data_IF_880935493336
#
_entry.id   IF_880935493336
#
_cell.length_a   1.000
_cell.length_b   1.000
_cell.length_c   1.000
_cell.angle_alpha   90.00
_cell.angle_beta   90.00
_cell.angle_gamma   90.00
#
_symmetry.space_group_name_H-M   'P 1'
#
loop_
_entity.id
_entity.type
_entity.pdbx_description
1 polymer ?
#
# COMPACT_ATOMS: atom_id res chain seq x y z
N UNK A 1 -3.46 9.27 -5.10
CA UNK A 1 -4.87 8.58 -5.59
C UNK A 1 -5.47 8.88 -7.36
N UNK A 2 -5.80 8.27 -7.73
CA UNK A 2 -5.84 8.47 -8.89
C UNK A 2 -7.38 8.97 -9.44
N UNK A 3 -7.48 9.85 -10.23
CA UNK A 3 -8.78 10.54 -10.67
C UNK A 3 -8.66 10.72 -11.99
N UNK A 4 -9.82 11.32 -12.80
CA UNK A 4 -9.61 12.24 -14.49
C UNK A 4 -10.28 13.89 -14.67
N UNK A 5 -10.17 13.62 -14.98
CA UNK A 5 -10.87 15.24 -15.41
C UNK A 5 -12.48 15.48 -14.67
N UNK A 6 -13.43 14.89 -15.01
CA UNK A 6 -14.51 14.43 -14.14
C UNK A 6 -14.44 14.19 -13.00
N UNK A 7 -14.00 13.47 -12.21
CA UNK A 7 -13.65 12.91 -11.21
C UNK A 7 -13.06 14.36 -9.78
N UNK A 8 -11.58 14.78 -10.61
CA UNK A 8 -10.87 15.27 -9.92
C UNK A 8 -11.68 16.70 -9.38
N UNK A 9 -12.20 17.18 -10.14
CA UNK A 9 -12.83 18.42 -9.17
C UNK A 9 -13.62 18.09 -7.85
N UNK A 10 -14.44 17.11 -8.14
CA UNK A 10 -15.44 16.31 -7.71
C UNK A 10 -14.96 15.98 -6.16
N UNK A 11 -14.07 15.05 -6.29
CA UNK A 11 -13.08 14.65 -5.00
C UNK A 11 -12.43 15.22 -4.52
N UNK A 12 -11.64 16.90 -5.13
CA UNK A 12 -11.49 17.61 -4.42
C UNK A 12 -12.33 18.84 -3.59
N UNK A 13 -12.99 19.06 -3.93
CA UNK A 13 -14.20 19.70 -3.63
C UNK A 13 -15.03 19.50 -2.43
N UNK A 14 -15.45 18.31 -2.66
CA UNK A 14 -15.84 17.60 -1.34
C UNK A 14 -15.22 16.78 -0.80
N UNK A 15 -13.88 17.24 -0.45
CA UNK A 15 -12.71 16.69 0.59
C UNK A 15 -12.82 14.56 0.82
N UNK A 16 -12.66 14.32 -0.07
CA UNK A 16 -12.82 12.62 -0.09
C UNK A 16 -12.05 11.74 -1.46
N UNK A 17 -11.63 11.01 -1.45
CA UNK A 17 -11.45 9.57 -2.46
C UNK A 17 -11.85 8.35 -2.33
N UNK A 18 -12.39 8.22 -3.72
CA UNK A 18 -12.74 6.58 -3.61
C UNK A 18 -11.82 5.70 -4.71
N UNK A 19 -12.60 4.39 -4.78
CA UNK A 19 -12.29 3.83 -5.68
C UNK A 19 -13.66 2.29 -5.96
N UNK A 20 -14.06 2.15 -6.99
CA UNK A 20 -14.01 1.02 -7.52
C UNK A 20 -14.53 0.68 -8.71
N UNK A 21 -14.76 -0.45 -9.56
CA UNK A 21 -15.50 -0.40 -10.40
C UNK A 21 -16.74 -1.13 -11.26
N UNK A 22 -16.75 -1.03 -12.62
CA UNK A 22 -18.24 -0.97 -13.25
C UNK A 22 -19.20 -2.41 -12.39
N UNK A 23 -19.68 -2.20 -12.18
CA UNK A 23 -21.27 -3.48 -11.15
C UNK A 23 -20.41 -4.05 -9.95
N UNK A 24 -19.90 -3.08 -9.39
CA UNK A 24 -19.28 -3.09 -8.11
C UNK A 24 -20.94 -3.28 -6.87
N UNK A 25 -21.32 -3.80 -6.28
CA UNK A 25 -22.53 -4.04 -5.57
C UNK A 25 -22.13 -2.88 -4.59
N UNK A 26 -23.47 -2.50 -4.41
CA UNK A 26 -24.19 -1.42 -3.28
C UNK A 26 -23.69 -1.17 -1.78
N UNK A 27 -23.90 -2.90 -1.63
CA UNK A 27 -23.40 -2.99 -0.10
C UNK A 27 -22.00 -3.69 -0.53
N UNK A 28 -21.81 -3.56 1.62
CA UNK A 28 -20.67 -4.04 1.36
C UNK A 28 -20.57 -5.77 1.88
N UNK A 29 -21.90 -6.27 1.98
CA UNK A 29 -21.64 -7.51 2.36
C UNK A 29 -22.05 -8.31 0.94
N UNK A 30 -22.69 -7.55 0.03
CA UNK A 30 -22.82 -8.00 -1.36
C UNK A 30 -21.10 -8.06 -2.03
N UNK A 31 -20.72 -7.05 -1.87
CA UNK A 31 -19.26 -7.16 -2.66
C UNK A 31 -18.60 -7.95 -1.92
N UNK A 32 -18.37 -8.23 -0.91
CA UNK A 32 -17.49 -9.81 0.21
C UNK A 32 -18.71 -10.69 -1.22
N UNK A 33 -19.32 -10.89 -0.58
CA UNK A 33 -19.85 -12.13 -1.07
C UNK A 33 -19.73 -12.65 -2.47
N UNK A 34 -20.26 -11.43 -3.35
CA UNK A 34 -19.55 -11.54 -4.85
C UNK A 34 -18.39 -12.11 -4.85
N UNK A 35 -16.96 -11.45 -4.02
CA UNK A 35 -15.71 -11.79 -4.37
C UNK A 35 -15.25 -12.76 -3.65
N UNK A 36 -15.95 -13.11 -3.16
CA UNK A 36 -15.88 -14.61 -2.74
C UNK A 36 -16.19 -15.82 -3.63
N UNK A 37 -17.57 -15.12 -3.96
CA UNK A 37 -18.22 -16.47 -5.39
C UNK A 37 -17.55 -16.32 -6.18
N UNK A 38 -16.72 -15.53 -6.81
CA UNK A 38 -16.06 -14.95 -7.75
C UNK A 38 -14.54 -14.40 -7.50
N UNK A 39 -13.89 -14.81 -7.36
CA UNK A 39 -12.27 -14.95 -6.52
C UNK A 39 -11.31 -13.54 -7.92
N UNK A 40 -11.92 -14.04 -8.82
CA UNK A 40 -11.42 -12.88 -10.15
C UNK A 40 -11.86 -11.17 -9.79
N UNK A 41 -12.52 -11.12 -9.29
CA UNK A 41 -13.30 -10.07 -9.00
C UNK A 41 -12.24 -8.77 -7.75
N UNK A 42 -11.97 -7.66 -8.37
CA UNK A 42 -10.91 -7.15 -7.65
C UNK A 42 -11.30 -6.83 -6.82
N UNK A 43 -12.66 -6.85 -5.88
CA UNK A 43 -12.86 -6.02 -4.72
C UNK A 43 -11.66 -5.78 -3.19
N UNK A 44 -11.40 -7.41 -3.25
CA UNK A 44 -10.49 -7.65 -1.93
C UNK A 44 -8.87 -6.64 -2.23
N UNK A 45 -8.54 -6.70 -3.30
CA UNK A 45 -7.10 -6.21 -3.96
C UNK A 45 -7.44 -4.57 -3.49
N UNK A 46 -8.47 -3.87 -3.95
CA UNK A 46 -9.15 -2.37 -3.84
C UNK A 46 -9.21 -2.29 -1.85
N UNK A 47 -9.60 -3.12 -1.79
CA UNK A 47 -9.73 -3.21 -0.18
C UNK A 47 -8.04 -3.32 0.80
N UNK A 48 -7.08 -3.90 -0.16
CA UNK A 48 -6.05 -3.97 0.81
C UNK A 48 -5.02 -2.59 0.18
N UNK A 49 -5.75 -1.76 -0.52
CA UNK A 49 -4.49 -0.81 -1.35
C UNK A 49 -5.52 0.23 -0.30
N UNK A 50 -6.58 0.59 -0.03
CA UNK A 50 -7.30 1.61 0.92
C UNK A 50 -6.83 1.55 2.65
N UNK A 51 -6.96 0.11 2.63
CA UNK A 51 -6.52 -0.41 4.14
C UNK A 51 -5.79 -0.06 4.72
N UNK A 52 -4.45 0.16 3.59
CA UNK A 52 -3.25 0.75 3.90
C UNK A 52 -2.81 2.02 4.26
N UNK A 53 -3.94 3.03 4.03
CA UNK A 53 -4.13 4.22 4.35
C UNK A 53 -4.05 4.18 6.10
N UNK A 54 -4.06 5.74 6.62
CA UNK A 54 -4.04 6.11 7.41
C UNK A 54 -3.93 7.80 8.46
N UNK A 55 -4.70 8.22 8.99
CA UNK A 55 -5.12 9.52 9.24
C UNK A 55 -3.44 9.76 9.77
N UNK A 56 -3.73 11.05 8.84
CA UNK A 56 -2.46 11.93 9.06
C UNK A 56 -1.63 11.60 7.66
N UNK A 57 -1.53 10.57 6.83
CA UNK A 57 -0.58 10.17 5.55
C UNK A 57 -0.95 11.35 4.47
N UNK A 58 -0.29 11.71 4.14
CA UNK A 58 0.11 12.81 3.00
C UNK A 58 -0.60 12.00 1.74
N UNK A 59 -1.50 12.70 0.87
CA UNK A 59 -1.68 12.03 -0.36
C UNK A 59 -1.61 13.29 -1.48
N UNK A 60 -1.36 12.89 -2.45
CA UNK A 60 -1.26 13.61 -3.79
C UNK A 60 -2.23 12.70 -4.96
N UNK A 61 -3.13 13.73 -5.40
CA UNK A 61 -4.11 14.18 -6.53
C UNK A 61 -3.45 13.59 -7.93
N UNK A 62 -3.51 12.48 -8.54
CA UNK A 62 -2.92 12.43 -9.93
C UNK A 62 -4.28 12.45 -11.14
N UNK A 63 -4.36 13.31 -11.79
CA UNK A 63 -5.55 13.41 -12.49
C UNK A 63 -4.67 13.08 -13.97
N UNK A 64 -5.63 11.83 -14.46
CA UNK A 64 -5.02 11.58 -15.59
C UNK A 64 -5.03 12.08 -16.84
N UNK A 65 -3.58 11.98 -17.12
CA UNK A 65 -3.16 12.85 -18.71
C UNK A 65 -3.05 14.24 -18.10
N UNK A 66 -2.99 14.72 -17.07
CA UNK A 66 -2.71 15.72 -17.05
C UNK A 66 -1.33 15.91 -15.25
N UNK A 67 -1.72 15.19 -14.61
CA UNK A 67 -0.25 15.35 -13.65
C UNK A 67 -1.11 15.34 -11.86
N UNK A 68 -0.12 15.32 -11.11
CA UNK A 68 -0.46 15.58 -9.75
C UNK A 68 -0.50 16.78 -9.14
N UNK A 69 -1.48 16.73 -8.30
CA UNK A 69 -2.20 18.21 -7.62
C UNK A 69 -1.96 18.10 -6.20
N UNK A 70 -1.90 18.95 -6.10
CA UNK A 70 -2.03 19.38 -4.93
C UNK A 70 -1.36 18.62 -3.29
N UNK A 71 -1.33 19.02 -2.12
CA UNK A 71 -1.17 18.21 -1.05
C UNK A 71 -1.80 17.99 -0.21
N UNK A 72 -2.52 16.47 0.11
CA UNK A 72 -3.91 16.62 1.17
C UNK A 72 -3.34 15.47 2.20
N UNK A 73 -4.08 15.48 3.02
CA UNK A 73 -3.45 14.71 4.19
C UNK A 73 -5.26 13.37 4.22
N UNK A 74 -4.75 12.17 4.93
CA UNK A 74 -5.90 11.57 5.37
C UNK A 74 -6.82 11.79 6.14
N UNK A 75 -7.86 11.54 6.31
CA UNK A 75 -8.69 12.11 7.78
C UNK A 75 -9.69 11.14 8.35
N UNK A 76 -10.02 9.97 7.57
CA UNK A 76 -10.71 9.26 8.26
C UNK A 76 -9.95 7.75 8.35
N UNK A 77 -10.46 6.72 8.88
CA UNK A 77 -10.32 5.41 8.13
C UNK A 77 -11.30 5.43 6.79
N UNK A 78 -10.60 3.96 6.03
CA UNK A 78 -11.63 3.73 5.46
C UNK A 78 -13.01 2.93 5.24
N UNK A 79 -13.53 3.69 4.46
CA UNK A 79 -15.42 2.91 4.53
C UNK A 79 -15.66 2.63 3.58
N UNK A 80 -17.16 1.97 3.45
CA UNK A 80 -17.79 1.82 2.35
C UNK A 80 -19.28 2.61 2.29
N UNK A 81 -19.66 3.92 1.23
CA UNK A 81 -20.24 4.69 0.98
C UNK A 81 -20.65 4.36 -0.83
N UNK A 82 -22.09 4.35 -0.81
CA UNK A 82 -22.25 4.24 -2.48
C UNK A 82 -23.08 5.55 -2.86
N UNK A 83 -23.58 6.38 -2.09
CA UNK A 83 -23.70 7.71 -2.22
C UNK A 83 -23.47 8.58 -3.41
N UNK A 84 -24.09 8.68 -4.73
CA UNK A 84 -23.53 9.37 -5.19
C UNK A 84 -23.07 11.02 -4.94
N UNK A 85 -21.73 11.40 -5.41
CA UNK A 85 -21.40 13.08 -4.92
C UNK A 85 -21.03 13.72 -6.09
N UNK A 86 -21.55 14.82 -6.75
CA UNK A 86 -21.29 14.63 -8.77
C UNK A 86 -21.15 13.83 -9.43
N UNK A 87 -20.34 13.62 -10.37
CA UNK A 87 -20.21 12.61 -10.93
C UNK A 87 -19.63 11.47 -10.45
N UNK A 88 -19.22 11.11 -8.88
CA UNK A 88 -18.57 9.81 -7.93
C UNK A 88 -20.14 9.09 -7.86
N UNK A 89 -20.07 8.48 -8.51
CA UNK A 89 -21.27 7.58 -8.36
C UNK A 89 -20.75 6.12 -7.60
N UNK A 90 -22.78 4.89 -7.28
CA UNK A 90 -22.04 4.52 -7.06
C UNK A 90 -21.37 3.34 -7.50
N UNK A 91 -20.12 3.78 -8.12
CA UNK A 91 -19.19 2.39 -9.23
C UNK A 91 -17.78 3.02 -7.82
N UNK A 92 -17.72 3.84 -6.97
CA UNK A 92 -16.32 4.39 -6.45
C UNK A 92 -16.95 4.28 -4.83
N UNK A 93 -17.25 3.27 -4.65
CA UNK A 93 -17.83 2.98 -2.91
C UNK A 93 -17.09 2.44 -1.91
N UNK A 94 -15.88 3.01 -1.80
CA UNK A 94 -14.46 2.44 -0.74
C UNK A 94 -13.90 3.51 -1.40
N UNK A 95 -14.42 4.02 0.30
CA UNK A 95 -13.71 5.97 0.18
C UNK A 95 -12.69 5.74 1.34
N UNK A 96 -12.52 7.31 1.22
CA UNK A 96 -11.68 8.09 2.17
C UNK A 96 -11.52 9.30 2.38
N UNK A 97 -11.68 10.14 3.83
CA UNK A 97 -11.68 11.36 3.52
C UNK A 97 -10.63 12.18 3.47
N UNK A 98 -10.17 13.39 2.73
CA UNK A 98 -8.74 13.85 2.86
C UNK A 98 -9.21 15.00 3.13
N UNK A 99 -8.52 16.03 3.55
CA UNK A 99 -8.38 17.65 3.47
C UNK A 99 -7.10 17.75 2.82
N UNK A 100 -7.39 19.15 2.10
CA UNK A 100 -6.40 19.58 1.27
C UNK A 100 -5.38 20.40 2.38
N UNK A 101 -4.05 20.24 2.27
CA UNK A 101 -3.09 20.80 3.15
C UNK A 101 -2.78 22.13 2.21
N UNK A 102 -1.98 21.71 1.05
CA UNK A 102 -2.08 22.89 -0.26
C UNK A 102 -2.26 22.57 -1.58
N UNK A 103 -3.04 23.93 -1.93
CA UNK A 103 -3.48 23.27 -3.28
C UNK A 103 -2.65 24.07 -4.26
N UNK A 104 -2.38 22.85 -5.60
CA UNK A 104 -1.50 23.64 -6.18
C UNK A 104 -1.94 23.30 -7.62
N UNK A 105 -2.46 24.98 -8.07
CA UNK A 105 -3.36 25.18 -9.28
C UNK A 105 -3.16 24.32 -10.71
N UNK A 106 -1.28 24.31 -11.11
CA UNK A 106 -0.72 23.64 -12.07
C UNK A 106 0.20 22.50 -11.50
N UNK A 107 -0.54 21.35 -11.95
CA UNK A 107 0.10 19.91 -12.37
C UNK A 107 1.75 20.13 -12.74
N UNK A 108 1.85 18.91 -11.63
CA UNK A 108 3.05 18.39 -12.22
C UNK A 108 3.03 17.07 -12.97
N UNK A 109 3.38 17.04 -14.60
CA UNK A 109 2.81 16.24 -15.59
C UNK A 109 4.19 15.22 -15.10
N UNK A 110 3.63 13.97 -15.56
CA UNK A 110 4.40 13.15 -15.46
C UNK A 110 5.67 12.68 -15.74
N UNK A 111 6.22 13.58 -17.30
CA UNK A 111 7.34 13.72 -17.78
C UNK A 111 8.33 14.33 -16.89
N UNK A 112 7.93 15.06 -16.09
CA UNK A 112 8.89 15.75 -15.04
C UNK A 112 9.23 14.94 -13.91
N UNK A 113 8.50 14.23 -13.86
CA UNK A 113 9.22 12.98 -12.58
C UNK A 113 10.41 12.51 -13.63
N UNK A 114 10.62 12.04 -14.54
CA UNK A 114 11.66 11.27 -15.17
C UNK A 114 12.71 12.14 -16.36
N UNK A 115 12.60 13.52 -15.50
CA UNK A 115 13.35 14.62 -15.92
C UNK A 115 15.01 14.69 -16.23
N UNK A 116 15.07 13.91 -14.87
CA UNK A 116 16.58 13.64 -13.83
C UNK A 116 16.80 12.32 -13.48
N UNK A 117 18.33 11.91 -13.53
CA UNK A 117 18.79 10.99 -13.32
C UNK A 117 18.35 10.65 -11.80
N UNK A 118 17.89 11.48 -10.88
CA UNK A 118 17.57 11.79 -9.43
C UNK A 118 16.24 11.27 -9.56
N UNK A 119 15.29 12.10 -10.34
CA UNK A 119 13.95 11.60 -10.30
C UNK A 119 13.74 10.40 -10.73
N UNK A 120 14.63 9.55 -11.70
CA UNK A 120 14.31 8.23 -11.85
C UNK A 120 14.86 7.18 -10.66
N UNK A 121 15.64 7.85 -9.82
CA UNK A 121 15.67 6.71 -8.56
C UNK A 121 14.39 7.16 -7.63
N UNK A 122 14.27 8.37 -7.71
CA UNK A 122 13.18 8.71 -6.28
C UNK A 122 11.69 8.16 -6.62
N UNK A 123 11.10 8.40 -7.98
CA UNK A 123 10.10 8.03 -8.30
C UNK A 123 9.55 6.68 -9.15
N UNK A 124 10.41 5.80 -8.50
CA UNK A 124 10.45 4.53 -9.09
C UNK A 124 9.19 3.78 -9.04
N UNK A 125 8.47 3.63 -8.62
CA UNK A 125 7.31 3.19 -7.97
C UNK A 125 6.03 3.26 -8.84
N UNK A 126 6.68 5.18 -9.42
CA UNK A 126 5.37 5.35 -10.34
C UNK A 126 5.73 4.90 -11.53
N UNK A 127 7.22 4.63 -12.30
CA UNK A 127 7.68 3.69 -13.06
C UNK A 127 7.56 2.58 -13.39
N UNK A 128 7.06 1.60 -12.53
CA UNK A 128 6.42 0.23 -12.77
C UNK A 128 5.39 0.23 -12.40
N UNK A 129 4.56 0.64 -12.02
CA UNK A 129 2.97 1.35 -12.28
C UNK A 129 2.40 1.78 -13.61
N UNK A 130 3.49 2.03 -14.47
CA UNK A 130 3.00 2.06 -15.60
C UNK A 130 2.95 1.01 -16.12
N UNK A 131 3.80 0.43 -15.79
CA UNK A 131 4.17 -0.40 -16.77
C UNK A 131 3.07 -2.14 -15.94
N UNK A 132 2.54 -2.00 -15.08
CA UNK A 132 1.68 -3.05 -14.71
C UNK A 132 -0.18 -3.11 -14.80
N UNK A 133 0.21 -1.73 -15.15
CA UNK A 133 -1.33 -1.40 -15.06
C UNK A 133 -2.26 -0.39 -14.11
N UNK A 134 -3.73 0.23 -14.58
CA UNK A 134 -4.12 1.19 -13.63
C UNK A 134 -4.50 0.37 -12.29
N UNK A 135 -4.32 1.05 -11.47
CA UNK A 135 -4.71 1.20 -9.51
C UNK A 135 -5.57 2.47 -9.60
N UNK A 136 -6.13 2.52 -8.31
CA UNK A 136 -6.94 3.51 -8.11
C UNK A 136 -5.96 3.97 -7.28
N UNK A 137 -5.52 3.28 -6.42
CA UNK A 137 -4.27 4.24 -5.14
C UNK A 137 -3.19 3.80 -5.35
N UNK A 138 -2.26 3.90 -5.05
CA UNK A 138 -0.30 3.84 -5.20
C UNK A 138 -0.03 4.29 -4.32
N UNK A 139 0.65 3.63 -3.05
CA UNK A 139 1.81 4.13 -2.29
C UNK A 139 2.89 4.54 -2.72
N UNK A 140 3.65 5.39 -2.36
CA UNK A 140 4.53 6.18 -2.68
C UNK A 140 6.01 6.14 -1.56
N UNK A 141 7.03 6.25 -2.06
CA UNK A 141 7.93 6.07 -0.77
C UNK A 141 8.25 7.57 -0.36
N UNK A 142 9.02 7.62 0.65
CA UNK A 142 9.28 9.25 1.40
C UNK A 142 9.80 9.63 0.72
N UNK A 143 11.08 9.00 -0.40
CA UNK A 143 11.57 10.34 -1.31
C UNK A 143 10.82 10.20 -2.51
N UNK A 144 10.57 10.29 -2.90
CA UNK A 144 9.22 10.03 -4.21
C UNK A 144 7.72 11.20 -3.32
N UNK A 145 7.44 11.02 -2.36
CA UNK A 145 6.69 12.18 -1.66
C UNK A 145 7.68 13.19 -1.60
N UNK A 146 8.23 13.62 -0.92
CA UNK A 146 9.91 14.78 -1.11
C UNK A 146 9.83 15.35 -2.33
N UNK A 147 10.43 14.36 -3.36
CA UNK A 147 10.50 15.03 -4.75
C UNK A 147 9.58 15.89 -5.20
N UNK A 148 8.06 15.06 -4.86
CA UNK A 148 6.80 15.53 -5.85
C UNK A 148 6.23 16.53 -5.13
N UNK A 149 6.61 17.25 -3.83
CA UNK A 149 6.14 18.24 -2.86
C UNK A 149 7.11 19.66 -3.65
N UNK A 150 8.52 19.15 -3.39
CA UNK A 150 9.21 19.83 -4.41
C UNK A 150 9.35 20.20 -5.66
N UNK A 151 8.64 19.36 -6.82
CA UNK A 151 7.88 19.41 -8.04
C UNK A 151 7.23 20.26 -8.30
N UNK A 152 5.94 19.97 -7.40
CA UNK A 152 4.93 21.20 -7.23
C UNK A 152 5.13 22.65 -6.49
N UNK A 153 6.27 22.92 -5.98
CA UNK A 153 6.28 23.97 -5.52
C UNK A 153 7.17 24.91 -6.58
N UNK A 154 8.34 24.21 -6.90
CA UNK A 154 8.69 24.66 -8.43
C UNK A 154 7.56 25.03 -9.76
N UNK A 155 6.65 24.05 -9.57
CA UNK A 155 5.83 24.76 -10.58
C UNK A 155 5.15 25.96 -10.64
N UNK A 156 4.70 25.64 -9.45
CA UNK A 156 3.63 27.11 -9.08
C UNK A 156 4.50 28.00 -8.01
N UNK A 157 5.47 28.39 -7.50
CA UNK A 157 6.05 29.43 -7.11
C UNK A 157 5.29 29.06 -5.99
N UNK A 158 5.69 31.05 -5.82
CA UNK A 158 4.37 31.65 -4.94
C UNK A 158 2.60 31.53 -4.86
N UNK A 159 2.07 30.63 -5.94
CA UNK A 159 0.71 30.87 -5.98
C UNK A 159 0.27 29.66 -5.26
N UNK A 160 0.85 29.01 -4.15
CA UNK A 160 0.58 28.00 -3.59
C UNK A 160 -0.63 28.31 -2.30
N UNK A 161 -0.96 29.52 -2.08
CA UNK A 161 -1.71 29.67 -0.75
C UNK A 161 -3.39 30.84 -1.49
N UNK A 162 -4.29 30.53 -2.21
CA UNK A 162 -4.93 30.97 -2.35
C UNK A 162 -6.22 30.40 -0.91
N UNK A 163 -6.81 31.02 -0.63
CA UNK A 163 -8.17 30.95 0.24
C UNK A 163 -8.89 29.57 -0.60
N UNK A 164 -8.43 28.60 -0.45
CA UNK A 164 -9.15 27.88 -1.08
C UNK A 164 -10.00 26.90 -0.40
N UNK A 165 -11.28 27.50 0.25
CA UNK A 165 -12.24 26.51 1.24
C UNK A 165 -12.87 25.59 -0.24
N UNK A 166 -12.23 24.17 0.83
CA UNK A 166 -13.29 23.06 -0.24
C UNK A 166 -13.98 22.43 1.24
N UNK A 167 -14.82 21.80 0.79
CA UNK A 167 -16.13 21.41 1.99
C UNK A 167 -15.73 19.77 1.79
N UNK A 168 -16.41 19.90 3.29
CA UNK A 168 -15.98 18.23 4.01
C UNK A 168 -16.73 17.30 3.17
N UNK A 169 -16.67 16.32 3.46
CA UNK A 169 -17.29 15.29 3.40
C UNK A 169 -18.54 14.84 3.06
N UNK A 170 -20.15 14.81 2.18
CA UNK A 170 -20.97 15.28 2.10
C UNK A 170 -22.03 14.36 2.92
N UNK A 171 -21.68 13.18 2.97
CA UNK A 171 -22.31 12.38 3.41
C UNK A 171 -21.94 11.30 4.65
N UNK A 172 -23.25 10.93 5.40
CA UNK A 172 -23.28 10.37 6.59
C UNK A 172 -23.39 8.86 6.78
N UNK A 173 -23.63 8.19 5.69
CA UNK A 173 -23.83 6.56 5.14
C UNK A 173 -22.44 6.15 5.06
N UNK A 174 -21.38 5.88 6.17
CA UNK A 174 -20.64 5.67 6.40
C UNK A 174 -20.50 4.21 7.13
N UNK A 175 -20.25 3.38 6.08
CA UNK A 175 -19.81 1.97 6.60
C UNK A 175 -18.64 1.49 6.70
N UNK A 176 -18.47 0.51 7.86
CA UNK A 176 -17.05 0.21 8.74
C UNK A 176 -16.74 -1.16 7.27
N UNK A 177 -15.39 -0.99 7.13
CA UNK A 177 -14.98 -1.95 5.74
C UNK A 177 -14.47 -3.34 7.34
N UNK A 178 -15.24 -4.75 6.88
CA UNK A 178 -14.80 -5.90 7.60
C UNK A 178 -14.53 -6.46 7.27
N UNK A 179 -12.95 -7.47 7.25
CA UNK A 179 -12.34 -8.51 5.80
C UNK A 179 -13.37 -9.96 6.35
N UNK A 180 -13.04 -10.77 5.66
CA UNK A 180 -14.63 -11.41 5.48
C UNK A 180 -12.99 -12.71 6.74
N UNK A 181 -13.34 -12.59 7.90
CA UNK A 181 -12.25 -13.30 8.46
C UNK A 181 -13.45 -14.54 9.82
N UNK A 182 -14.24 -15.28 8.71
CA UNK A 182 -15.55 -15.71 9.54
C UNK A 182 -15.39 -17.64 9.26
N UNK A 183 -13.92 -17.65 8.62
CA UNK A 183 -13.10 -19.01 8.74
C UNK A 183 -12.39 -19.42 9.82
N UNK A 184 -12.73 -20.31 10.54
CA UNK A 184 -11.75 -20.99 10.93
C UNK A 184 -9.91 -21.60 10.64
N UNK A 185 -9.36 -20.97 11.01
CA UNK A 185 -8.05 -21.68 10.35
C UNK A 185 -7.10 -21.04 8.92
N UNK A 186 -8.08 -21.05 8.00
CA UNK A 186 -7.93 -19.90 6.46
C UNK A 186 -8.23 -19.46 6.12
N UNK A 187 -7.83 -18.01 5.30
CA UNK A 187 -8.50 -16.87 4.81
C UNK A 187 -9.17 -17.51 3.45
N UNK A 188 -10.16 -16.43 2.89
CA UNK A 188 -10.53 -16.99 1.64
C UNK A 188 -9.84 -16.97 0.30
N UNK A 189 -8.64 -16.35 0.61
CA UNK A 189 -7.75 -15.81 -0.27
C UNK A 189 -6.60 -14.93 -0.24
N UNK A 190 -5.42 -15.08 -0.93
CA UNK A 190 -4.39 -14.36 -0.42
C UNK A 190 -4.66 -12.78 -0.13
N UNK A 191 -5.19 -11.78 -0.75
CA UNK A 191 -5.54 -10.70 -0.71
C UNK A 191 -5.78 -9.88 0.60
N UNK A 192 -7.23 -11.05 0.91
CA UNK A 192 -7.78 -10.59 2.71
C UNK A 192 -6.71 -10.82 3.45
N UNK A 193 -5.59 -11.77 3.15
CA UNK A 193 -4.45 -11.70 4.24
C UNK A 193 -3.96 -10.65 4.57
N UNK A 194 -3.28 -10.28 2.93
CA UNK A 194 -2.63 -8.90 2.33
C UNK A 194 -3.43 -7.62 3.06
N UNK A 195 -4.28 -7.40 3.12
CA UNK A 195 -5.54 -6.80 3.36
C UNK A 195 -5.55 -6.33 4.84
N UNK A 196 -5.58 -7.58 5.87
CA UNK A 196 -5.34 -7.56 6.72
C UNK A 196 -4.34 -7.01 7.48
N UNK A 197 -2.79 -7.65 7.19
CA UNK A 197 -1.48 -7.04 7.30
C UNK A 197 -1.76 -5.84 7.51
N UNK A 198 -1.62 -4.87 6.18
CA UNK A 198 -1.64 -3.57 5.78
C UNK A 198 -2.57 -2.93 7.14
N UNK A 199 -3.62 -3.64 7.00
CA UNK A 199 -4.83 -2.81 8.19
C UNK A 199 -4.26 -2.76 9.99
N UNK A 200 -3.41 -4.08 10.19
CA UNK A 200 -2.54 -3.94 11.17
C UNK A 200 -1.12 -3.66 11.66
N UNK A 201 -0.77 -3.50 10.14
CA UNK A 201 1.14 -3.85 10.95
C UNK A 201 1.50 -2.17 11.50
N UNK A 202 0.77 -1.69 12.20
CA UNK A 202 1.22 -0.49 13.29
C UNK A 202 0.94 -0.63 14.12
N UNK A 203 -0.05 -1.76 14.74
CA UNK A 203 -0.71 -1.66 15.82
C UNK A 203 -0.09 -1.77 17.39
N UNK A 204 0.75 -0.96 18.28
CA UNK A 204 1.62 -1.50 18.98
C UNK A 204 1.44 -2.80 19.87
N UNK A 205 -0.09 -3.25 20.07
CA UNK A 205 -0.65 -4.09 21.29
C UNK A 205 -0.58 -5.35 20.05
N UNK A 206 -0.22 -5.37 18.90
CA UNK A 206 0.03 -6.47 18.05
C UNK A 206 1.41 -6.95 18.36
N UNK A 207 1.99 -7.65 19.28
CA UNK A 207 3.04 -8.44 19.65
C UNK A 207 3.80 -9.34 18.39
N UNK A 208 2.99 -10.36 17.69
CA UNK A 208 2.78 -11.01 16.46
C UNK A 208 3.43 -10.33 15.35
N UNK A 209 2.94 -9.23 15.04
CA UNK A 209 3.44 -8.05 14.21
C UNK A 209 4.68 -7.55 14.90
N UNK A 210 4.67 -7.27 15.88
CA UNK A 210 6.03 -6.49 16.17
C UNK A 210 7.00 -7.39 16.33
N UNK A 211 7.00 -8.62 16.43
CA UNK A 211 8.07 -10.12 15.83
C UNK A 211 8.77 -9.88 14.57
N UNK A 212 7.76 -9.20 13.66
CA UNK A 212 8.66 -9.48 12.19
C UNK A 212 8.35 -8.06 12.11
N UNK A 213 8.08 -7.04 12.38
CA UNK A 213 8.17 -5.60 11.88
C UNK A 213 8.70 -4.75 12.71
N UNK A 214 8.87 -4.79 13.92
CA UNK A 214 9.35 -4.22 15.08
C UNK A 214 8.95 -3.37 15.63
N UNK A 215 9.71 -2.73 16.59
CA UNK A 215 8.70 -0.80 17.12
C UNK A 215 7.89 -0.75 15.80
N UNK A 216 6.55 0.18 16.41
CA UNK A 216 5.74 0.86 15.34
C UNK A 216 6.81 1.99 15.32
N UNK A 217 7.50 3.29 15.68
CA UNK A 217 8.32 3.94 15.67
C UNK A 217 9.12 4.15 14.83
N UNK A 218 9.64 2.39 14.68
CA UNK A 218 10.30 2.36 13.37
C UNK A 218 10.06 2.05 12.27
N UNK A 219 9.21 1.95 11.93
CA UNK A 219 8.27 1.70 10.67
C UNK A 219 7.94 3.22 10.03
N UNK A 220 8.99 3.32 8.86
CA UNK A 220 8.94 4.46 8.27
C UNK A 220 8.25 4.26 7.20
N UNK A 221 7.67 3.59 6.46
CA UNK A 221 7.34 3.26 5.33
C UNK A 221 6.47 1.66 5.37
N UNK A 222 5.17 1.26 4.46
CA UNK A 222 4.96 0.29 4.14
C UNK A 222 3.71 0.48 3.03
N UNK A 223 4.22 -0.55 2.45
CA UNK A 223 3.18 -0.44 0.68
C UNK A 223 2.95 -2.23 0.89
N UNK A 224 1.88 -2.45 0.09
CA UNK A 224 1.48 -3.53 -0.40
C UNK A 224 1.83 -3.57 -1.66
N UNK A 225 1.91 -4.90 -2.50
CA UNK A 225 1.34 -5.40 -3.83
C UNK A 225 2.66 -4.09 -4.37
N UNK A 226 3.58 -4.44 -4.40
CA UNK A 226 4.72 -3.46 -4.72
C UNK A 226 5.07 -3.61 -6.10
N UNK A 227 5.65 -2.83 -6.90
CA UNK A 227 5.37 -2.73 -8.57
C UNK A 227 7.21 -2.71 -8.49
N UNK A 228 7.81 -4.03 -8.50
CA UNK A 228 9.20 -3.84 -8.11
C UNK A 228 10.17 -4.60 -9.97
N UNK A 229 9.50 -4.93 -10.85
CA UNK A 229 10.45 -5.27 -12.34
C UNK A 229 8.98 -5.30 -13.58
N UNK A 230 9.42 -4.86 -14.55
CA UNK A 230 9.16 -5.00 -16.18
C UNK A 230 8.49 -6.38 -16.29
N UNK A 231 8.59 -7.28 -15.93
CA UNK A 231 7.66 -8.72 -16.16
C UNK A 231 6.46 -8.71 -15.37
N UNK A 232 6.44 -7.48 -14.76
CA UNK A 232 4.77 -7.12 -13.95
C UNK A 232 4.42 -7.75 -12.74
N UNK A 233 5.77 -8.17 -11.85
CA UNK A 233 5.71 -9.08 -10.99
C UNK A 233 5.50 -8.06 -9.71
N UNK A 234 5.12 -8.17 -8.77
CA UNK A 234 4.70 -7.52 -7.04
C UNK A 234 5.41 -7.96 -5.67
N UNK A 235 5.91 -7.43 -5.26
CA UNK A 235 6.07 -7.59 -3.61
C UNK A 235 5.11 -7.64 -2.99
N UNK A 236 4.71 -8.56 -2.28
CA UNK A 236 3.29 -8.45 -1.27
C UNK A 236 3.33 -7.72 -0.61
N UNK A 237 4.20 -7.16 0.09
CA UNK A 237 4.40 -6.65 1.23
C UNK A 237 6.25 -5.68 1.78
N UNK A 238 5.98 -4.39 1.99
CA UNK A 238 7.57 -4.27 1.46
C UNK A 238 7.31 -3.13 2.65
N UNK A 239 8.33 -2.96 3.85
CA UNK A 239 8.50 -2.46 5.07
C UNK A 239 9.82 -1.29 5.32
N UNK A 240 9.95 -0.06 5.19
CA UNK A 240 10.87 0.93 5.67
C UNK A 240 11.48 0.57 7.11
N UNK A 241 12.56 0.40 7.67
CA UNK A 241 12.54 0.74 9.36
C UNK A 241 13.66 1.86 9.18
N UNK A 242 13.37 2.58 9.80
CA UNK A 242 14.29 3.98 10.02
C UNK A 242 14.64 4.11 11.75
N UNK A 243 15.34 4.68 12.23
CA UNK A 243 15.79 4.93 13.47
C UNK A 243 16.42 6.08 13.74
N UNK A 244 16.14 7.24 14.62
CA UNK A 244 17.19 8.56 15.22
C UNK A 244 18.26 7.96 16.43
N UNK A 245 17.46 6.72 17.05
CA UNK A 245 18.24 6.45 18.56
C UNK A 245 19.51 6.41 19.18
N UNK A 246 20.53 6.32 18.00
CA UNK A 246 21.60 5.26 18.01
C UNK A 246 22.12 6.48 17.26
N UNK A 247 21.83 7.45 16.25
CA UNK A 247 22.85 8.32 15.65
C UNK A 247 22.47 9.63 15.95
N UNK A 248 21.15 10.33 16.33
CA UNK A 248 20.92 11.54 15.98
C UNK A 248 20.45 11.97 14.83
N UNK A 249 20.41 11.06 13.75
CA UNK A 249 20.06 11.18 12.16
C UNK A 249 19.01 10.09 11.65
N UNK A 250 18.04 10.25 11.17
CA UNK A 250 17.38 8.70 10.32
C UNK A 250 18.60 8.28 9.94
N UNK A 251 18.29 7.03 10.29
CA UNK A 251 19.05 5.91 9.68
C UNK A 251 18.00 4.80 9.41
N UNK A 252 17.84 4.65 8.11
CA UNK A 252 17.03 3.45 7.84
C UNK A 252 17.92 2.12 7.86
N UNK A 253 17.70 1.40 8.27
CA UNK A 253 18.65 -0.01 8.93
C UNK A 253 18.05 -0.95 8.89
N UNK A 254 17.12 -1.49 8.16
CA UNK A 254 15.86 -2.59 7.70
C UNK A 254 15.17 -2.16 6.69
N UNK A 255 14.85 -3.28 5.63
CA UNK A 255 13.76 -3.73 4.72
C UNK A 255 12.94 -4.90 4.99
N UNK A 256 12.27 -4.76 4.98
CA UNK A 256 11.06 -6.19 5.66
C UNK A 256 10.76 -6.41 4.12
N UNK A 257 10.99 -7.58 3.48
CA UNK A 257 10.33 -8.43 2.60
C UNK A 257 9.43 -9.24 2.56
N UNK A 258 8.22 -9.12 2.16
CA UNK A 258 6.86 -9.98 2.67
C UNK A 258 6.51 -10.98 1.42
N UNK A 259 6.60 -12.67 0.97
CA UNK A 259 6.07 -12.88 0.65
C UNK A 259 4.88 -13.83 1.31
N UNK A 260 3.71 -13.84 0.53
CA UNK A 260 2.44 -14.12 1.13
C UNK A 260 1.82 -15.69 0.63
N UNK A 261 1.77 -16.58 1.71
CA UNK A 261 1.01 -17.52 0.47
C UNK A 261 -0.28 -17.83 1.06
N UNK A 262 -1.56 -18.22 0.31
CA UNK A 262 -2.82 -18.62 0.97
C UNK A 262 -2.68 -19.99 2.09
N UNK A 263 -1.88 -20.78 1.19
CA UNK A 263 -1.99 -22.65 1.45
C UNK A 263 -0.37 -22.82 2.39
N UNK A 264 -0.34 -23.50 1.41
CA UNK A 264 1.28 -24.43 1.80
C UNK A 264 2.20 -23.76 0.96
N UNK A 265 3.21 -23.13 1.24
CA UNK A 265 4.19 -22.50 0.69
C UNK A 265 5.57 -23.44 -0.13
N UNK A 266 5.97 -23.35 -0.80
CA UNK A 266 6.94 -24.47 -1.72
C UNK A 266 8.26 -23.81 -1.88
N UNK A 267 8.91 -24.65 -2.01
CA UNK A 267 10.27 -24.10 -2.50
C UNK A 267 10.72 -22.99 -3.23
N UNK A 268 9.29 -22.77 -4.67
CA UNK A 268 9.11 -22.22 -5.82
C UNK A 268 9.11 -20.45 -4.95
N UNK A 269 8.03 -20.49 -4.09
CA UNK A 269 7.98 -19.30 -3.26
C UNK A 269 8.79 -18.72 -1.80
N UNK A 270 9.68 -19.63 -2.14
CA UNK A 270 11.40 -18.96 -1.19
C UNK A 270 12.34 -18.23 -2.40
N UNK A 271 12.21 -19.00 -3.15
CA UNK A 271 12.96 -18.77 -4.80
C UNK A 271 12.18 -17.16 -5.10
N UNK A 272 10.68 -16.99 -5.03
CA UNK A 272 10.44 -15.85 -5.16
C UNK A 272 10.76 -15.03 -3.88
N UNK A 273 10.72 -15.15 -3.09
CA UNK A 273 10.90 -13.81 -2.24
C UNK A 273 12.53 -14.02 -1.62
N UNK A 274 13.73 -14.76 -2.65
CA UNK A 274 14.77 -14.24 -2.44
C UNK A 274 15.30 -13.45 -3.46
N UNK A 275 14.07 -13.14 -4.66
CA UNK A 275 14.52 -12.79 -5.75
C UNK A 275 14.01 -11.19 -5.69
N UNK A 276 12.96 -11.38 -5.08
CA UNK A 276 12.48 -9.77 -4.11
C UNK A 276 13.44 -9.13 -3.73
N UNK A 277 13.81 -9.73 -2.31
CA UNK A 277 14.94 -9.26 -1.67
C UNK A 277 16.51 -8.86 -2.11
N UNK A 278 16.67 -9.78 -3.37
CA UNK A 278 18.37 -9.41 -3.94
C UNK A 278 17.58 -7.99 -4.73
N UNK A 279 16.51 -8.05 -5.63
CA UNK A 279 15.97 -6.64 -5.79
C UNK A 279 15.71 -5.19 -4.65
N UNK A 280 15.30 -5.36 -3.53
CA UNK A 280 15.44 -4.51 -2.46
C UNK A 280 16.83 -4.28 -2.27
N UNK A 281 17.55 -4.96 -2.03
CA UNK A 281 19.00 -4.99 -2.09
C UNK A 281 19.63 -3.77 -2.82
N UNK A 282 19.88 -4.53 -4.28
CA UNK A 282 20.33 -3.66 -5.24
C UNK A 282 19.90 -2.41 -5.93
N UNK A 283 18.74 -1.98 -5.50
CA UNK A 283 17.37 -0.91 -5.74
C UNK A 283 17.44 -0.12 -4.77
N UNK A 284 17.71 -0.35 -3.69
CA UNK A 284 16.74 0.59 -2.27
C UNK A 284 17.79 0.35 -1.27
N UNK A 285 18.61 -0.66 -0.98
CA UNK A 285 19.69 -0.67 0.19
C UNK A 285 21.22 -0.47 -0.34
N UNK A 286 21.54 0.35 -1.09
CA UNK A 286 22.61 0.20 -1.73
C UNK A 286 23.46 -0.59 -2.13
N UNK A 287 23.08 -2.37 -2.31
CA UNK A 287 23.54 -3.71 -2.58
C UNK A 287 24.13 -4.10 -0.89
N UNK A 288 23.64 -3.01 0.28
CA UNK A 288 23.50 -4.03 1.39
C UNK A 288 22.41 -5.11 1.87
N UNK A 289 23.01 -6.30 1.62
CA UNK A 289 22.01 -7.71 1.59
C UNK A 289 21.76 -7.99 3.37
N UNK A 290 22.50 -7.28 4.04
CA UNK A 290 22.39 -7.73 5.44
C UNK A 290 21.14 -6.47 5.97
N UNK A 291 21.14 -5.48 5.73
CA UNK A 291 19.58 -4.55 5.68
C UNK A 291 18.35 -4.96 5.82
N UNK A 292 18.62 -6.55 4.22
CA UNK A 292 16.82 -6.65 4.17
C UNK A 292 16.59 -8.04 4.97
N UNK A 293 15.10 -7.96 5.79
CA UNK A 293 15.07 -9.01 6.08
C UNK A 293 13.75 -9.76 4.99
N UNK A 294 14.21 -11.09 4.49
CA UNK A 294 13.20 -11.90 3.93
C UNK A 294 12.18 -12.57 5.07
N UNK A 295 10.56 -12.65 4.71
CA UNK A 295 9.73 -13.18 5.38
C UNK A 295 8.77 -13.50 4.47
N UNK A 296 8.53 -14.79 5.04
CA UNK A 296 7.78 -15.49 4.37
C UNK A 296 6.48 -16.10 5.42
N UNK A 297 5.34 -15.76 4.83
CA UNK A 297 4.39 -16.13 5.65
C UNK A 297 2.90 -16.96 5.15
N UNK A 298 2.87 -17.74 5.34
CA UNK A 298 1.65 -18.89 4.91
C UNK A 298 0.77 -19.90 5.51
N UNK A 299 -0.07 -20.96 5.74
CA UNK A 299 -0.44 -21.60 6.57
C UNK A 299 -0.13 -22.46 6.74
N UNK A 300 1.03 -23.20 5.97
CA UNK A 300 1.68 -24.15 6.08
C UNK A 300 2.96 -24.19 5.35
N UNK A 301 3.98 -24.69 5.85
CA UNK A 301 5.01 -24.95 4.73
C UNK A 301 5.96 -26.60 4.49
N UNK A 302 6.00 -26.75 3.16
CA UNK A 302 6.93 -27.81 2.66
C UNK A 302 8.07 -27.92 3.19
N UNK A 303 7.95 -29.29 3.80
CA UNK A 303 9.63 -29.45 3.94
C UNK A 303 10.80 -28.81 2.72
N UNK A 304 10.64 -28.84 1.41
CA UNK A 304 11.44 -28.53 0.30
C UNK A 304 11.53 -26.74 0.89
N UNK A 305 9.90 -25.97 1.14
CA UNK A 305 10.76 -24.65 1.58
C UNK A 305 11.65 -24.39 2.46
N UNK A 306 11.69 -24.97 3.33
CA UNK A 306 12.64 -25.10 4.37
C UNK A 306 13.82 -25.31 4.49
N UNK A 307 13.78 -26.61 3.70
CA UNK A 307 15.72 -26.82 3.17
C UNK A 307 16.46 -25.97 2.33
N UNK A 308 15.29 -25.26 0.92
CA UNK A 308 15.96 -24.18 0.66
C UNK A 308 16.30 -23.31 1.49
N UNK A 309 15.28 -22.54 2.54
CA UNK A 309 15.94 -21.79 2.84
C UNK A 309 16.91 -21.85 3.83
N UNK A 310 17.06 -22.87 4.34
CA UNK A 310 18.82 -23.46 5.15
C UNK A 310 19.86 -23.48 4.28
N UNK A 311 19.69 -23.43 3.04
CA UNK A 311 20.78 -23.90 1.74
C UNK A 311 20.77 -22.58 1.05
N UNK A 312 20.27 -21.49 1.45
CA UNK A 312 20.19 -19.97 0.54
C UNK A 312 21.79 -18.95 1.61
N UNK A 313 22.37 -18.72 1.22
CA UNK A 313 23.64 -17.63 1.38
C UNK A 313 23.32 -16.42 0.84
N UNK A 314 21.69 -15.86 1.33
CA UNK A 314 21.78 -14.65 0.66
C UNK A 314 22.11 -13.70 1.76
N UNK A 315 22.01 -13.86 3.36
CA UNK A 315 22.24 -13.13 4.23
C UNK A 315 22.70 -13.79 5.45
N UNK A 316 23.23 -13.68 6.16
CA UNK A 316 23.25 -13.91 7.75
C UNK A 316 22.20 -14.29 8.66
N UNK A 317 21.15 -13.26 8.15
CA UNK A 317 19.85 -13.18 8.70
C UNK A 317 18.87 -14.09 8.46
N UNK A 318 19.00 -15.01 7.61
CA UNK A 318 18.26 -16.11 6.75
C UNK A 318 16.76 -15.36 6.70
N UNK A 319 15.75 -16.60 5.74
CA UNK A 319 14.48 -15.99 5.73
C UNK A 319 13.41 -16.17 7.34
N UNK A 320 12.21 -15.70 7.80
CA UNK A 320 12.15 -15.89 8.77
C UNK A 320 10.42 -16.33 8.32
N UNK A 321 10.47 -17.76 8.73
CA UNK A 321 9.00 -18.19 8.47
C UNK A 321 7.67 -18.16 9.82
N UNK A 322 6.60 -17.80 9.11
CA UNK A 322 5.48 -17.48 10.22
C UNK A 322 4.47 -18.05 9.33
N UNK A 323 3.82 -19.16 10.43
CA UNK A 323 2.54 -19.70 10.06
C UNK A 323 1.44 -18.59 10.62
N UNK A 324 0.42 -18.30 9.92
CA UNK A 324 -0.62 -17.68 10.33
C UNK A 324 -2.05 -18.79 10.00
N UNK A 325 -2.83 -18.25 11.69
CA UNK A 325 -4.28 -18.63 11.77
C UNK A 325 -5.14 -18.01 11.67
N UNK A 326 -6.18 -18.55 11.45
CA UNK A 326 -7.37 -17.07 11.79
C UNK A 326 -8.40 -17.79 12.43
N UNK A 327 -8.64 -16.91 13.77
CA UNK A 327 -8.91 -17.65 14.99
C UNK A 327 -10.54 -16.18 15.11
N UNK A 328 -11.56 -16.37 15.80
CA UNK A 328 -12.20 -15.26 16.46
C UNK A 328 -12.24 -14.26 15.66
N UNK A 329 -12.39 -14.01 14.35
CA UNK A 329 -12.70 -13.09 13.37
C UNK A 329 -11.10 -11.99 12.93
N UNK A 330 -10.08 -12.63 13.75
CA UNK A 330 -8.36 -12.16 13.34
C UNK A 330 -7.70 -12.79 12.96
N UNK A 331 -6.14 -12.53 12.68
CA UNK A 331 -5.03 -13.29 12.16
C UNK A 331 -4.41 -13.57 13.04
N UNK A 332 -3.57 -14.71 13.89
CA UNK A 332 -2.46 -14.89 14.39
C UNK A 332 -1.62 -15.41 13.96
N UNK A 333 0.00 -14.85 14.11
CA UNK A 333 1.07 -15.43 13.33
C UNK A 333 1.75 -15.74 14.33
N UNK A 334 2.84 -16.76 13.88
CA UNK A 334 3.18 -17.97 14.92
C UNK A 334 4.57 -17.89 13.96
N UNK A 335 6.09 -17.76 14.55
CA UNK A 335 6.97 -18.17 14.26
C UNK A 335 7.50 -20.07 13.89
N UNK A 336 8.01 -20.35 13.03
CA UNK A 336 8.14 -22.13 12.84
C UNK A 336 9.47 -22.23 12.38
#
# INVERSE_FOLDING_TARGET
>A
MITDEETFPVVRDNGFWGVGVKGIPASFDEMVAENIRRPNKPYFKMLADVLGTRPGDLAFLYERGKGFHGVYKIKSMPFFDPAPIGCVDSTWPIRVEIECVHYFPHPVPEDRLFSSRDGESRFWVWFYRKIQGARGLNTINPEAAEGLLELLVKVNGNAADGLWNFASYPSMNKTEIKLPLDQDGMVCCEDVLRAWLVANIDKPDRLDLREIFGPVEDLEWFANNVPYHVSRKNIDLLCFHSNMKYTGFPLRYRFTVVELKRGTAKADDVSQLLRYSRWVAGRLADGEVETVQPVLIAYRFAKGAKLKAQNTEFNERGIWFYRYCVTDGDIRLEKT
#
